data_IF_758493017698
#
_entry.id   IF_758493017698
#
_cell.length_a   1.000
_cell.length_b   1.000
_cell.length_c   1.000
_cell.angle_alpha   90.00
_cell.angle_beta   90.00
_cell.angle_gamma   90.00
#
_symmetry.space_group_name_H-M   'P 1'
#
loop_
_entity.id
_entity.type
_entity.pdbx_description
1 polymer ?
#
# COMPACT_ATOMS: atom_id res chain seq x y z
N UNK A 1 -81.63 66.63 -60.40
CA UNK A 1 -82.59 65.74 -59.74
C UNK A 1 -82.33 64.24 -60.74
N UNK A 2 -81.86 63.16 -59.94
CA UNK A 2 -82.30 61.78 -60.61
C UNK A 2 -80.56 61.33 -60.84
N UNK A 3 -80.35 59.56 -60.38
CA UNK A 3 -80.74 58.88 -59.76
C UNK A 3 -79.56 58.19 -59.96
N UNK A 4 -79.02 57.49 -58.88
CA UNK A 4 -79.56 55.96 -57.98
C UNK A 4 -78.01 55.48 -58.52
N UNK A 5 -77.53 53.94 -57.63
CA UNK A 5 -76.91 52.90 -56.94
C UNK A 5 -75.26 52.60 -57.15
N UNK A 6 -74.65 51.92 -56.24
CA UNK A 6 -73.91 51.32 -56.42
C UNK A 6 -74.23 50.55 -55.03
N UNK A 7 -74.47 49.61 -55.02
CA UNK A 7 -73.86 48.27 -55.66
C UNK A 7 -72.48 47.41 -54.82
N UNK A 8 -72.45 46.94 -53.70
CA UNK A 8 -72.01 46.44 -53.25
C UNK A 8 -71.48 44.53 -53.93
N UNK A 9 -70.25 44.25 -54.32
CA UNK A 9 -69.86 43.07 -54.48
C UNK A 9 -68.39 42.67 -53.09
N UNK A 10 -68.82 41.32 -52.76
CA UNK A 10 -68.05 40.35 -51.94
C UNK A 10 -66.30 40.40 -51.39
N UNK A 11 -66.17 40.13 -50.74
CA UNK A 11 -65.08 39.91 -50.02
C UNK A 11 -63.45 39.40 -50.86
N UNK A 12 -62.39 39.93 -51.47
CA UNK A 12 -61.35 39.65 -51.73
C UNK A 12 -60.40 38.83 -50.76
N UNK A 13 -60.17 37.34 -50.70
CA UNK A 13 -59.13 36.65 -50.66
C UNK A 13 -57.87 37.00 -50.13
N UNK A 14 -57.20 37.61 -48.68
CA UNK A 14 -55.74 37.82 -48.25
C UNK A 14 -55.74 36.22 -47.72
N UNK A 15 -54.90 35.02 -48.53
CA UNK A 15 -54.00 34.55 -48.12
C UNK A 15 -53.10 34.55 -47.08
N UNK A 16 -53.34 34.82 -45.58
CA UNK A 16 -52.55 35.28 -44.97
C UNK A 16 -51.37 33.75 -45.18
N UNK A 17 -50.06 34.00 -45.51
CA UNK A 17 -49.13 33.12 -45.24
C UNK A 17 -49.20 32.41 -43.62
N UNK A 18 -49.34 31.87 -43.37
CA UNK A 18 -48.72 30.88 -42.15
C UNK A 18 -47.37 30.11 -42.18
N UNK A 19 -46.60 31.52 -41.78
CA UNK A 19 -44.73 30.87 -41.26
C UNK A 19 -44.90 29.93 -40.38
N UNK A 20 -44.87 28.81 -40.94
CA UNK A 20 -43.95 27.59 -39.89
C UNK A 20 -43.26 28.21 -38.95
N UNK A 21 -43.56 28.91 -37.93
CA UNK A 21 -42.38 28.50 -36.64
C UNK A 21 -42.14 27.14 -36.04
N UNK A 22 -41.35 26.51 -37.34
CA UNK A 22 -40.83 24.99 -36.53
C UNK A 22 -40.26 25.65 -35.13
N UNK A 23 -40.68 25.45 -33.98
CA UNK A 23 -40.31 24.63 -32.51
C UNK A 23 -38.90 24.52 -32.63
N UNK A 24 -37.89 24.84 -32.06
CA UNK A 24 -36.74 24.06 -32.53
C UNK A 24 -36.49 22.99 -31.30
N UNK A 25 -36.43 22.03 -32.06
CA UNK A 25 -36.38 20.60 -31.75
C UNK A 25 -35.17 20.50 -30.80
N UNK A 26 -36.09 19.74 -29.72
CA UNK A 26 -35.50 19.34 -28.07
C UNK A 26 -34.33 19.34 -28.11
N UNK A 27 -33.28 20.15 -27.90
CA UNK A 27 -31.96 19.49 -27.68
C UNK A 27 -31.86 18.34 -26.51
N UNK A 28 -31.39 16.62 -27.04
CA UNK A 28 -31.30 15.99 -25.48
C UNK A 28 -30.70 16.61 -24.78
N UNK A 29 -31.23 16.46 -23.77
CA UNK A 29 -30.21 16.97 -22.49
C UNK A 29 -29.18 15.75 -22.13
N UNK A 30 -27.54 16.35 -21.99
CA UNK A 30 -27.13 16.14 -22.05
C UNK A 30 -27.04 14.54 -21.07
N UNK A 31 -26.54 13.34 -20.94
CA UNK A 31 -26.74 12.34 -19.88
C UNK A 31 -26.39 12.96 -18.74
N UNK A 32 -27.18 13.11 -18.03
CA UNK A 32 -26.92 13.51 -16.36
C UNK A 32 -25.40 12.80 -15.73
N UNK A 33 -24.56 13.68 -15.57
CA UNK A 33 -23.09 12.98 -14.99
C UNK A 33 -23.39 12.05 -14.41
N UNK A 34 -22.78 10.44 -14.85
CA UNK A 34 -23.17 9.62 -14.37
C UNK A 34 -22.51 9.85 -12.87
N UNK A 35 -23.27 9.88 -11.83
CA UNK A 35 -22.65 9.34 -10.32
C UNK A 35 -21.25 8.74 -10.80
N UNK A 36 -19.97 9.11 -10.90
CA UNK A 36 -18.78 8.08 -10.43
C UNK A 36 -19.13 7.38 -9.36
N UNK A 37 -19.24 6.63 -8.85
CA UNK A 37 -19.29 6.03 -7.54
C UNK A 37 -18.23 5.77 -6.98
N UNK A 38 -17.39 6.91 -6.38
CA UNK A 38 -15.85 6.40 -5.71
C UNK A 38 -15.94 4.84 -5.32
N UNK A 39 -14.74 4.29 -5.77
CA UNK A 39 -14.75 3.38 -5.44
C UNK A 39 -14.56 2.70 -3.90
N UNK A 40 -15.27 2.46 -3.27
CA UNK A 40 -15.35 1.85 -1.89
C UNK A 40 -13.60 1.34 -1.92
N UNK A 41 -13.26 2.33 -0.83
CA UNK A 41 -11.88 2.31 -0.43
C UNK A 41 -11.19 1.11 0.12
N UNK A 42 -11.31 -0.17 -0.48
CA UNK A 42 -10.60 -1.47 0.40
C UNK A 42 -8.45 -1.35 0.40
N UNK A 43 -8.15 -0.42 -0.65
CA UNK A 43 -6.90 -0.33 -0.97
C UNK A 43 -5.59 -0.43 0.50
N UNK A 44 -5.71 0.41 1.52
CA UNK A 44 -5.12 1.01 2.37
C UNK A 44 -5.18 -0.12 3.44
N UNK A 45 -6.66 -0.97 3.65
CA UNK A 45 -6.85 -1.90 5.02
C UNK A 45 -5.88 -3.29 3.87
N UNK A 46 -6.19 -3.48 2.51
CA UNK A 46 -5.69 -4.28 2.27
C UNK A 46 -3.54 -4.84 2.34
N UNK A 47 -3.46 -3.16 2.28
CA UNK A 47 -1.72 -3.11 2.67
C UNK A 47 -1.51 -3.11 3.82
N UNK A 48 -2.36 -3.16 4.69
CA UNK A 48 -1.99 -3.17 6.05
C UNK A 48 -1.72 -4.52 6.27
N UNK A 49 -2.67 -5.35 6.25
CA UNK A 49 -2.77 -6.43 6.38
C UNK A 49 -1.40 -7.67 5.44
N UNK A 50 -0.93 -7.16 4.15
CA UNK A 50 -0.08 -7.00 3.82
C UNK A 50 1.32 -7.15 4.60
N UNK A 51 1.44 -6.18 4.96
CA UNK A 51 2.29 -5.39 5.95
C UNK A 51 2.52 -6.21 6.76
N UNK A 52 1.48 -7.23 7.93
CA UNK A 52 1.15 -7.87 8.97
C UNK A 52 1.81 -9.34 8.82
N UNK A 53 1.03 -9.94 7.58
CA UNK A 53 1.78 -11.16 6.91
C UNK A 53 3.48 -10.62 6.67
N UNK A 54 3.82 -9.96 5.94
CA UNK A 54 5.14 -9.42 5.69
C UNK A 54 6.19 -9.81 7.05
N UNK A 55 5.45 -8.78 8.10
CA UNK A 55 6.20 -8.93 9.68
C UNK A 55 6.47 -10.72 9.83
N UNK A 56 5.27 -10.97 10.02
CA UNK A 56 5.58 -12.55 10.82
C UNK A 56 6.36 -13.26 9.79
N UNK A 57 6.00 -13.40 8.85
CA UNK A 57 7.05 -14.36 7.94
C UNK A 57 8.65 -13.50 8.27
N UNK A 58 8.82 -12.25 8.20
CA UNK A 58 10.20 -12.23 8.62
C UNK A 58 10.83 -12.65 9.93
N UNK A 59 9.63 -12.37 10.56
CA UNK A 59 9.83 -13.25 12.04
C UNK A 59 10.15 -14.70 12.36
N UNK A 60 9.37 -15.04 11.35
CA UNK A 60 9.61 -16.77 10.85
C UNK A 60 10.71 -17.02 10.53
N UNK A 61 11.46 -16.29 9.55
CA UNK A 61 12.82 -16.63 8.65
C UNK A 61 13.98 -16.40 10.20
N UNK A 62 14.13 -15.43 10.42
CA UNK A 62 14.64 -14.90 11.77
C UNK A 62 15.04 -16.15 12.88
N UNK A 63 13.86 -16.57 12.95
CA UNK A 63 13.81 -18.08 13.78
C UNK A 63 14.37 -18.90 13.01
N UNK A 64 13.61 -19.28 12.15
CA UNK A 64 14.37 -20.41 11.22
C UNK A 64 16.03 -20.58 11.23
N UNK A 65 16.57 -18.82 10.97
CA UNK A 65 18.23 -18.33 11.13
C UNK A 65 18.71 -18.88 11.83
N UNK A 66 18.17 -18.41 13.63
CA UNK A 66 18.27 -18.35 14.62
C UNK A 66 18.45 -20.35 15.40
N UNK A 67 17.68 -20.86 15.13
CA UNK A 67 17.84 -22.54 15.45
C UNK A 67 18.19 -23.59 14.32
N UNK A 68 19.58 -22.40 13.29
CA UNK A 68 20.66 -23.30 12.53
C UNK A 68 19.08 -24.20 11.65
N UNK A 69 17.86 -24.56 11.25
CA UNK A 69 17.04 -24.91 10.00
C UNK A 69 17.20 -24.77 9.01
N UNK A 70 17.63 -23.33 8.74
CA UNK A 70 18.16 -22.59 7.48
C UNK A 70 19.56 -22.48 7.12
N UNK A 71 20.17 -22.97 5.85
CA UNK A 71 22.15 -22.98 6.29
C UNK A 71 21.79 -21.74 5.60
N UNK A 72 23.07 -21.17 5.75
CA UNK A 72 23.68 -19.80 5.54
C UNK A 72 22.99 -19.67 3.71
N UNK A 73 22.66 -19.03 3.12
CA UNK A 73 22.26 -19.00 2.00
C UNK A 73 21.94 -17.30 1.77
N UNK A 74 22.33 -17.28 0.40
CA UNK A 74 22.15 -15.71 -0.43
C UNK A 74 20.66 -15.54 -1.10
N UNK A 75 19.74 -16.03 -0.38
CA UNK A 75 18.16 -15.82 -0.76
C UNK A 75 17.05 -15.47 0.19
N UNK A 76 17.67 -15.97 1.47
CA UNK A 76 16.74 -15.61 2.75
C UNK A 76 17.68 -15.18 3.82
N UNK A 77 17.06 -14.19 4.46
CA UNK A 77 17.48 -13.75 5.92
C UNK A 77 18.16 -12.00 6.00
N UNK A 78 18.38 -11.30 7.04
CA UNK A 78 19.10 -10.37 7.00
C UNK A 78 20.33 -10.67 6.38
N UNK A 79 20.69 -9.81 5.25
CA UNK A 79 21.69 -10.25 4.69
C UNK A 79 22.77 -8.57 5.17
N UNK A 80 23.37 -9.16 5.86
CA UNK A 80 25.11 -7.99 6.25
C UNK A 80 26.23 -8.61 5.82
N UNK A 81 27.05 -7.66 5.75
CA UNK A 81 28.39 -8.43 5.33
C UNK A 81 29.35 -9.24 6.51
N UNK A 82 28.67 -8.95 7.83
CA UNK A 82 29.32 -9.87 9.20
C UNK A 82 28.26 -11.35 9.42
N UNK A 83 27.15 -11.31 8.96
CA UNK A 83 26.11 -12.48 8.61
C UNK A 83 26.41 -13.24 8.28
N UNK A 84 26.98 -12.82 6.67
CA UNK A 84 27.14 -13.81 6.09
C UNK A 84 28.88 -14.52 5.97
N UNK A 85 29.46 -14.02 6.27
CA UNK A 85 31.02 -14.12 6.66
C UNK A 85 31.17 -15.89 7.60
N UNK A 86 30.58 -16.37 8.57
CA UNK A 86 30.62 -16.92 9.31
C UNK A 86 28.98 -18.03 9.91
N UNK A 87 29.37 -19.51 9.99
CA UNK A 87 27.79 -19.79 10.42
C UNK A 87 27.22 -19.28 11.63
N UNK A 88 28.44 -19.06 12.97
CA UNK A 88 28.38 -18.43 14.02
C UNK A 88 28.49 -16.73 13.98
N UNK A 89 28.62 -16.05 13.49
CA UNK A 89 27.96 -15.03 12.83
C UNK A 89 26.45 -14.99 11.97
N UNK A 90 26.10 -15.89 11.24
CA UNK A 90 24.67 -15.97 10.96
C UNK A 90 23.89 -16.37 12.24
N UNK A 91 24.20 -17.33 13.12
CA UNK A 91 23.26 -17.95 14.04
C UNK A 91 23.03 -16.94 14.99
N UNK A 92 24.29 -16.13 15.54
CA UNK A 92 24.49 -15.02 16.28
C UNK A 92 23.76 -13.59 15.81
N UNK A 93 23.72 -13.45 15.03
CA UNK A 93 22.91 -12.55 13.80
C UNK A 93 21.11 -12.30 13.96
N UNK A 94 21.12 -13.70 13.71
CA UNK A 94 19.82 -14.13 13.65
C UNK A 94 19.27 -14.52 15.20
N UNK A 95 19.51 -14.45 15.99
CA UNK A 95 19.42 -14.59 17.50
C UNK A 95 18.90 -13.15 18.03
N UNK A 96 20.33 -12.04 17.67
CA UNK A 96 20.38 -10.68 17.94
C UNK A 96 18.95 -10.35 17.09
N UNK A 97 18.77 -10.28 16.13
CA UNK A 97 17.46 -9.84 15.31
C UNK A 97 16.16 -10.41 15.71
N UNK A 98 16.12 -11.25 16.35
CA UNK A 98 14.85 -11.72 17.05
C UNK A 98 14.17 -11.03 18.01
N UNK A 99 15.16 -10.27 18.79
CA UNK A 99 15.09 -9.75 19.91
C UNK A 99 14.07 -8.39 19.67
N UNK A 100 14.47 -7.86 18.21
CA UNK A 100 13.85 -6.90 18.22
C UNK A 100 12.65 -7.35 16.79
N UNK A 101 12.73 -8.29 16.19
CA UNK A 101 11.35 -8.55 15.49
C UNK A 101 10.03 -9.28 16.15
N UNK A 102 9.97 -10.10 16.85
CA UNK A 102 9.34 -10.52 17.42
C UNK A 102 7.99 -9.13 18.24
N UNK A 103 8.91 -8.64 19.29
CA UNK A 103 7.80 -7.37 19.80
C UNK A 103 7.71 -6.61 18.70
N UNK A 104 8.50 -6.35 17.77
CA UNK A 104 8.06 -5.51 16.51
C UNK A 104 6.57 -5.90 15.65
N UNK A 105 6.79 -7.44 15.48
CA UNK A 105 5.94 -7.90 14.60
C UNK A 105 4.56 -8.08 15.70
N UNK A 106 5.03 -7.95 17.04
CA UNK A 106 3.54 -7.80 17.64
C UNK A 106 2.75 -6.72 17.73
N UNK A 107 3.62 -5.86 17.53
CA UNK A 107 3.01 -3.98 17.70
C UNK A 107 2.14 -3.52 16.30
N UNK A 108 3.14 -4.09 15.06
CA UNK A 108 2.46 -3.58 13.84
C UNK A 108 1.67 -4.50 13.86
N UNK A 109 1.12 -5.95 14.27
CA UNK A 109 0.04 -6.58 14.49
C UNK A 109 -1.41 -5.86 15.50
N UNK A 110 -0.74 -5.40 16.57
CA UNK A 110 -1.72 -4.68 17.02
C UNK A 110 -2.10 -3.51 16.80
N UNK A 111 -1.23 -2.73 15.98
CA UNK A 111 -1.92 -1.79 15.52
C UNK A 111 -2.66 -1.75 14.06
N UNK A 112 -2.81 -2.93 13.05
CA UNK A 112 -3.35 -3.40 12.46
C UNK A 112 -4.45 -3.71 12.46
N UNK A 113 -4.71 -4.81 13.72
CA UNK A 113 -5.87 -5.01 14.37
C UNK A 113 -7.02 -3.40 15.04
N UNK A 114 -6.60 -2.66 15.92
CA UNK A 114 -6.63 -1.73 16.22
C UNK A 114 -7.65 -0.98 15.02
N UNK A 115 -6.56 -0.79 14.16
CA UNK A 115 -7.19 0.36 13.15
C UNK A 115 -8.17 -0.30 11.99
N UNK A 116 -8.28 -1.79 11.99
CA UNK A 116 -9.13 -2.47 11.58
C UNK A 116 -10.32 -1.95 12.05
N UNK A 117 -10.72 -2.40 13.36
CA UNK A 117 -11.79 -1.89 14.50
C UNK A 117 -12.24 -0.50 14.32
N UNK A 118 -11.70 0.57 14.04
CA UNK A 118 -12.04 1.87 14.21
C UNK A 118 -12.58 2.63 13.00
N UNK A 119 -13.02 1.61 12.15
CA UNK A 119 -13.57 2.02 10.95
C UNK A 119 -12.79 3.03 9.82
N UNK A 120 -13.50 3.22 8.66
CA UNK A 120 -12.70 3.95 7.37
C UNK A 120 -13.19 5.07 7.49
N UNK A 121 -12.98 5.83 8.54
CA UNK A 121 -12.96 7.36 8.76
C UNK A 121 -11.97 8.35 8.47
N UNK A 122 -11.07 7.88 7.03
CA UNK A 122 -10.10 8.04 6.75
C UNK A 122 -8.92 8.57 7.70
N UNK A 123 -8.79 7.80 8.79
CA UNK A 123 -7.74 7.21 9.32
C UNK A 123 -6.82 5.99 8.83
N UNK A 124 -7.42 5.40 7.72
CA UNK A 124 -6.46 4.13 7.27
C UNK A 124 -5.67 4.60 7.15
N UNK A 125 -4.95 5.42 6.26
CA UNK A 125 -4.05 5.90 5.53
C UNK A 125 -2.81 6.33 6.78
N UNK A 126 -3.24 7.23 7.79
CA UNK A 126 -2.55 7.45 8.97
C UNK A 126 -2.28 6.00 9.53
N UNK A 127 -3.14 5.14 10.15
CA UNK A 127 -2.66 3.79 10.56
C UNK A 127 -1.33 3.20 9.72
N UNK A 128 -1.76 3.35 7.75
CA UNK A 128 -0.70 2.50 7.13
C UNK A 128 0.19 2.66 7.22
N UNK A 129 0.53 4.31 7.56
CA UNK A 129 1.86 5.21 7.51
C UNK A 129 2.81 4.70 8.75
N UNK A 130 1.88 4.77 9.94
CA UNK A 130 2.67 4.48 10.95
C UNK A 130 2.72 2.69 11.27
N UNK A 131 2.35 2.00 10.78
CA UNK A 131 2.25 0.44 10.59
C UNK A 131 3.55 0.30 9.70
N UNK A 132 4.22 0.55 8.46
CA UNK A 132 4.71 0.60 7.42
C UNK A 132 6.20 1.76 8.09
N UNK A 133 5.84 3.00 8.68
CA UNK A 133 7.27 3.27 9.31
C UNK A 133 7.74 2.70 10.80
N UNK A 134 7.03 1.54 11.10
CA UNK A 134 6.98 1.09 12.42
C UNK A 134 7.40 -0.32 11.59
N UNK A 135 7.23 -0.71 10.98
CA UNK A 135 8.13 -2.36 10.18
C UNK A 135 9.00 -2.00 9.92
N UNK A 136 9.52 -0.88 9.46
CA UNK A 136 10.75 -0.51 8.39
C UNK A 136 11.68 0.22 9.55
N UNK A 137 11.61 0.98 10.34
CA UNK A 137 12.54 1.33 11.74
C UNK A 137 12.90 -0.15 12.45
N UNK A 138 11.42 -1.08 12.99
CA UNK A 138 12.11 -2.35 13.49
C UNK A 138 13.49 -3.45 12.74
N UNK A 139 12.62 -3.56 10.74
CA UNK A 139 14.08 -3.98 10.10
C UNK A 139 14.97 -3.33 9.95
N UNK A 140 15.43 -1.81 9.75
CA UNK A 140 16.23 -1.50 10.56
C UNK A 140 17.18 -1.38 11.56
N UNK A 141 16.24 -1.31 12.42
CA UNK A 141 17.18 -1.89 13.98
C UNK A 141 17.28 -3.55 13.59
N UNK A 142 16.97 -4.71 13.32
CA UNK A 142 17.10 -5.83 13.66
C UNK A 142 18.38 -6.36 12.58
N UNK A 143 18.40 -5.36 11.39
CA UNK A 143 19.78 -5.73 11.00
C UNK A 143 20.83 -4.85 11.18
N UNK A 144 21.08 -3.61 12.11
CA UNK A 144 22.38 -3.56 12.86
C UNK A 144 22.54 -4.26 14.14
N UNK A 145 21.16 -4.75 15.07
CA UNK A 145 21.87 -5.55 15.73
C UNK A 145 22.20 -6.84 15.18
N UNK A 146 21.72 -7.49 14.28
CA UNK A 146 22.19 -8.67 13.91
C UNK A 146 23.99 -8.48 13.37
N UNK A 147 24.08 -6.88 12.83
CA UNK A 147 25.74 -7.25 12.29
C UNK A 147 26.70 -6.88 13.24
N UNK A 148 26.07 -6.15 14.17
CA UNK A 148 26.67 -5.97 15.62
C UNK A 148 27.24 -7.61 16.47
N UNK A 149 26.00 -8.14 16.45
CA UNK A 149 26.25 -9.66 17.37
C UNK A 149 27.23 -11.14 16.14
N UNK A 150 26.95 -10.40 14.39
CA UNK A 150 28.02 -11.62 13.80
C UNK A 150 29.44 -11.00 14.29
N UNK A 151 29.67 -9.85 14.50
CA UNK A 151 30.69 -8.94 14.09
C UNK A 151 31.91 -9.53 15.65
N UNK A 152 30.32 -9.60 16.61
CA UNK A 152 31.03 -10.16 18.18
C UNK A 152 31.53 -11.42 17.98
N UNK A 153 30.81 -12.56 17.22
CA UNK A 153 30.93 -14.19 17.00
C UNK A 153 32.03 -14.21 16.02
N UNK A 154 32.36 -13.12 15.02
CA UNK A 154 33.44 -13.37 14.58
C UNK A 154 35.00 -12.65 15.28
N UNK A 155 34.72 -12.00 15.91
CA UNK A 155 36.00 -11.62 16.42
C UNK A 155 36.39 -12.74 18.02
N UNK A 156 35.21 -13.08 18.55
CA UNK A 156 35.88 -14.44 19.42
C UNK A 156 36.51 -15.57 18.85
N UNK A 157 36.16 -15.84 17.55
CA UNK A 157 36.23 -17.23 16.54
C UNK A 157 38.21 -16.78 16.17
N UNK A 158 38.31 -15.56 16.00
CA UNK A 158 39.94 -15.41 15.73
C UNK A 158 40.60 -15.66 16.37
N UNK A 159 40.25 -15.08 17.70
CA UNK A 159 40.49 -15.58 19.02
C UNK A 159 41.14 -16.93 19.77
N UNK A 160 40.25 -17.68 19.02
CA UNK A 160 39.95 -19.30 19.66
C UNK A 160 40.96 -19.93 18.39
N UNK A 161 42.02 -19.74 17.49
CA UNK A 161 42.89 -20.10 16.64
C UNK A 161 44.25 -20.51 17.92
N UNK A 162 44.78 -20.93 18.54
CA UNK A 162 45.99 -21.92 18.82
C UNK A 162 46.58 -22.49 17.85
N UNK A 163 47.48 -21.98 16.94
CA UNK A 163 48.52 -23.20 16.92
C UNK A 163 48.53 -23.16 15.06
N UNK A 164 47.95 -21.99 14.33
CA UNK A 164 48.28 -21.47 13.07
C UNK A 164 49.61 -20.89 12.72
N UNK A 165 50.24 -21.08 14.03
CA UNK A 165 52.12 -20.49 13.66
C UNK A 165 52.95 -21.55 13.77
N UNK A 166 52.67 -22.51 13.85
CA UNK A 166 53.77 -23.74 14.13
C UNK A 166 53.69 -24.32 12.52
N UNK A 167 54.20 -23.61 11.87
CA UNK A 167 54.98 -24.50 10.52
C UNK A 167 56.64 -24.91 11.09
N UNK A 168 56.53 -25.72 10.01
CA UNK A 168 57.88 -26.59 10.72
C UNK A 168 58.94 -25.91 9.75
#
# INVERSE_FOLDING_TARGET
>A
MIRVAAGTPAPTTVRRGLGSCRAPAARPRPPTAAHVRPRRGGGPVLAVWIIVVVALLVAWLAWLGATDRITRNALIGIRTPATQRSDAGWIAGHRAALTVVLPGAALVTALAVVGSIMGPDGATDVVFFAVAGAFLTEGFAAAVVAEVAARGADAGQGDERPGQWDVD
#
